data_IF_923291553848
#
_entry.id   IF_923291553848
#
_cell.length_a   1.000
_cell.length_b   1.000
_cell.length_c   1.000
_cell.angle_alpha   90.00
_cell.angle_beta   90.00
_cell.angle_gamma   90.00
#
_symmetry.space_group_name_H-M   'P 1'
#
loop_
_entity.id
_entity.type
_entity.pdbx_description
1 polymer ?
#
# COMPACT_ATOMS: atom_id res chain seq x y z
N UNK A 1 -22.82 -15.22 -29.10
CA UNK A 1 -23.23 -14.43 -27.86
C UNK A 1 -22.09 -14.29 -26.98
N UNK A 2 -21.85 -15.11 -26.30
CA UNK A 2 -20.77 -15.79 -25.39
C UNK A 2 -19.31 -15.33 -26.31
N UNK A 3 -18.98 -15.75 -27.41
CA UNK A 3 -17.67 -14.72 -27.75
C UNK A 3 -17.76 -13.14 -27.98
N UNK A 4 -18.52 -12.78 -28.40
CA UNK A 4 -18.57 -11.31 -28.74
C UNK A 4 -18.66 -10.67 -27.22
N UNK A 5 -19.37 -11.11 -26.40
CA UNK A 5 -18.99 -10.53 -24.85
C UNK A 5 -17.85 -10.15 -24.39
N UNK A 6 -17.04 -11.35 -24.20
CA UNK A 6 -15.64 -12.07 -23.89
C UNK A 6 -14.35 -11.12 -24.64
N UNK A 7 -14.86 -11.02 -25.92
CA UNK A 7 -14.26 -9.91 -27.00
C UNK A 7 -14.60 -8.39 -26.48
N UNK A 8 -15.53 -8.29 -26.10
CA UNK A 8 -15.88 -6.64 -25.43
C UNK A 8 -15.09 -6.35 -24.02
N UNK A 9 -15.13 -7.64 -23.90
CA UNK A 9 -14.61 -7.51 -21.78
C UNK A 9 -13.17 -7.28 -22.04
N UNK A 10 -12.62 -8.24 -22.96
CA UNK A 10 -11.11 -7.78 -22.87
C UNK A 10 -10.76 -6.61 -23.80
N UNK A 11 -11.08 -6.07 -24.54
CA UNK A 11 -11.09 -4.80 -25.35
C UNK A 11 -11.25 -3.85 -23.95
N UNK A 12 -12.52 -3.59 -23.09
CA UNK A 12 -12.17 -3.21 -22.25
C UNK A 12 -11.67 -3.29 -20.77
N UNK A 13 -11.04 -4.33 -20.80
CA UNK A 13 -9.99 -4.38 -19.37
C UNK A 13 -8.60 -3.51 -20.60
N UNK A 14 -8.43 -4.05 -21.76
CA UNK A 14 -7.26 -3.50 -22.87
C UNK A 14 -7.20 -1.46 -22.63
N UNK A 15 -8.42 -0.74 -22.31
CA UNK A 15 -9.10 -0.01 -22.15
C UNK A 15 -8.37 0.49 -20.89
N UNK A 16 -9.35 -0.16 -20.16
CA UNK A 16 -8.53 0.22 -18.22
C UNK A 16 -6.86 0.18 -18.23
N UNK A 17 -6.35 -0.61 -18.86
CA UNK A 17 -4.89 -0.64 -18.82
C UNK A 17 -4.33 0.70 -19.59
N UNK A 18 -4.81 1.40 -20.61
CA UNK A 18 -4.17 2.66 -21.04
C UNK A 18 -4.71 3.60 -20.30
N UNK A 19 -6.59 3.84 -20.08
CA UNK A 19 -6.55 4.84 -19.19
C UNK A 19 -7.78 3.99 -18.20
N UNK A 20 -7.86 4.00 -16.88
CA UNK A 20 -7.99 3.33 -16.08
C UNK A 20 -9.76 4.02 -15.90
N UNK A 21 -10.43 5.28 -16.40
CA UNK A 21 -11.05 6.17 -16.11
C UNK A 21 -12.05 5.84 -17.56
N UNK A 22 -11.74 5.81 -18.75
CA UNK A 22 -12.23 5.52 -20.15
C UNK A 22 -12.52 3.92 -19.82
N UNK A 23 -11.56 3.05 -19.17
CA UNK A 23 -11.87 1.85 -19.37
C UNK A 23 -12.94 1.03 -18.21
N UNK A 24 -13.33 1.69 -17.50
CA UNK A 24 -14.47 1.47 -16.27
C UNK A 24 -15.67 2.08 -17.71
N UNK A 25 -15.50 3.71 -17.83
CA UNK A 25 -16.77 4.02 -18.59
C UNK A 25 -17.33 2.90 -19.70
N UNK A 26 -16.47 2.62 -20.56
CA UNK A 26 -16.39 1.91 -21.41
C UNK A 26 -16.85 0.58 -21.44
N UNK A 27 -16.72 -0.21 -20.11
CA UNK A 27 -16.92 -1.28 -19.40
C UNK A 27 -18.56 -1.25 -19.21
N UNK A 28 -19.00 -0.03 -18.59
CA UNK A 28 -20.29 0.77 -18.33
C UNK A 28 -21.52 0.52 -18.76
N UNK A 29 -20.85 2.09 -20.28
CA UNK A 29 -21.68 1.77 -21.63
C UNK A 29 -22.09 0.21 -22.26
N UNK A 30 -21.50 -0.34 -22.28
CA UNK A 30 -21.39 -1.86 -23.09
C UNK A 30 -22.28 -2.75 -21.87
N UNK A 31 -23.01 -2.72 -20.74
CA UNK A 31 -23.54 -3.21 -20.09
C UNK A 31 -22.91 -4.23 -19.79
N UNK A 32 -21.31 -4.42 -19.32
CA UNK A 32 -20.36 -5.17 -18.87
C UNK A 32 -19.85 -5.22 -17.71
N UNK A 33 -20.03 -3.72 -16.78
CA UNK A 33 -19.96 -3.54 -15.35
C UNK A 33 -21.45 -2.57 -14.78
N UNK A 34 -21.41 -2.59 -13.84
CA UNK A 34 -22.51 -1.75 -13.37
C UNK A 34 -21.97 -0.72 -12.45
N UNK A 35 -22.53 0.45 -12.84
CA UNK A 35 -22.14 1.90 -12.44
C UNK A 35 -22.62 2.15 -11.12
N UNK A 36 -21.73 1.05 -9.78
CA UNK A 36 -21.78 1.15 -8.32
C UNK A 36 -20.34 1.03 -7.83
N UNK A 37 -20.03 1.83 -6.78
CA UNK A 37 -18.66 1.48 -6.28
C UNK A 37 -18.43 0.18 -6.05
N UNK A 38 -19.26 -0.62 -5.30
CA UNK A 38 -19.34 -1.94 -4.83
C UNK A 38 -19.04 -2.95 -6.18
N UNK A 39 -19.58 -3.14 -7.54
CA UNK A 39 -19.20 -3.44 -8.65
C UNK A 39 -18.10 -3.38 -9.22
N UNK A 40 -17.82 -2.11 -9.04
CA UNK A 40 -16.44 -1.47 -9.80
C UNK A 40 -15.41 -2.00 -8.64
N UNK A 41 -15.51 -2.17 -7.61
CA UNK A 41 -14.70 -2.62 -7.25
C UNK A 41 -14.23 -4.08 -6.52
N UNK A 42 -15.32 -4.91 -6.65
CA UNK A 42 -15.57 -6.43 -7.15
C UNK A 42 -14.35 -6.59 -8.42
N UNK A 43 -14.70 -5.74 -9.37
CA UNK A 43 -14.08 -6.28 -10.73
C UNK A 43 -12.61 -5.63 -10.51
N UNK A 44 -12.05 -4.64 -9.87
CA UNK A 44 -10.89 -4.40 -9.61
C UNK A 44 -10.23 -5.12 -8.73
N UNK A 45 -11.05 -5.75 -8.03
CA UNK A 45 -10.18 -6.54 -6.73
C UNK A 45 -10.06 -8.18 -7.33
N UNK A 46 -10.70 -8.48 -8.18
CA UNK A 46 -10.61 -10.01 -9.19
C UNK A 46 -9.30 -9.71 -10.34
N UNK A 47 -9.04 -8.17 -10.34
CA UNK A 47 -7.93 -8.41 -11.15
C UNK A 47 -7.93 -9.01 -12.53
N UNK A 48 -8.25 -9.28 -13.25
CA UNK A 48 -8.04 -10.79 -14.45
C UNK A 48 -8.11 -9.66 -15.21
N UNK A 49 -6.62 -10.00 -15.79
CA UNK A 49 -6.12 -8.79 -17.23
C UNK A 49 -6.35 -7.40 -16.90
N UNK A 50 -5.95 -6.85 -15.74
CA UNK A 50 -5.93 -5.41 -15.17
C UNK A 50 -4.13 -5.13 -14.49
N UNK A 51 -3.51 -4.59 -15.20
CA UNK A 51 -2.49 -3.64 -14.64
C UNK A 51 -2.75 -3.43 -13.42
N UNK A 52 -1.71 -3.69 -12.22
CA UNK A 52 -1.64 -3.08 -10.81
C UNK A 52 -1.41 -2.02 -10.84
N UNK A 53 -0.72 -1.21 -11.57
CA UNK A 53 -0.30 0.20 -11.47
C UNK A 53 -1.81 0.99 -11.50
N UNK A 54 -2.33 0.64 -12.99
CA UNK A 54 -3.87 1.26 -13.60
C UNK A 54 -4.84 0.89 -12.25
N UNK A 55 -4.60 0.01 -11.49
CA UNK A 55 -5.72 -0.45 -10.31
C UNK A 55 -5.34 0.67 -9.50
N UNK A 56 -3.90 1.07 -8.74
CA UNK A 56 -3.70 1.83 -7.89
C UNK A 56 -3.47 3.00 -8.05
N UNK A 57 -4.07 3.59 -9.53
CA UNK A 57 -3.69 4.83 -10.13
C UNK A 57 -4.92 5.70 -9.68
N UNK A 58 -5.92 4.35 -10.07
CA UNK A 58 -7.60 4.44 -10.08
C UNK A 58 -8.02 4.98 -8.91
N UNK A 59 -7.49 3.66 -7.54
CA UNK A 59 -8.57 4.08 -6.34
C UNK A 59 -7.34 4.90 -5.64
N UNK A 60 -5.98 5.22 -6.12
CA UNK A 60 -6.16 6.87 -5.45
C UNK A 60 -6.17 7.99 -6.25
N UNK A 61 -7.27 7.88 -6.76
CA UNK A 61 -8.09 9.18 -7.31
C UNK A 61 -9.00 9.75 -5.94
N UNK A 62 -8.58 11.35 -6.24
CA UNK A 62 -9.27 12.25 -4.61
C UNK A 62 -10.77 12.25 -4.80
N UNK A 63 -11.28 11.63 -6.00
CA UNK A 63 -12.93 11.81 -7.13
C UNK A 63 -13.41 11.53 -5.84
N UNK A 64 -14.42 11.59 -5.17
CA UNK A 64 -15.27 11.66 -4.41
C UNK A 64 -15.71 10.13 -4.69
N UNK A 65 -15.96 9.38 -5.81
CA UNK A 65 -16.71 7.92 -6.60
C UNK A 65 -15.57 7.47 -6.61
N UNK A 66 -14.35 7.52 -6.52
CA UNK A 66 -12.56 6.62 -6.62
C UNK A 66 -12.33 6.19 -5.14
N UNK A 67 -13.17 7.46 -4.13
CA UNK A 67 -12.77 7.18 -2.29
C UNK A 67 -13.74 6.42 -2.08
N UNK A 68 -15.46 6.47 -2.60
CA UNK A 68 -15.86 5.51 -2.77
C UNK A 68 -15.51 3.52 -3.20
N UNK A 69 -15.18 3.74 -4.15
CA UNK A 69 -14.65 2.53 -4.67
C UNK A 69 -13.25 2.36 -4.03
N UNK A 70 -12.49 3.19 -3.41
CA UNK A 70 -11.13 2.31 -2.32
C UNK A 70 -11.86 1.29 -0.96
N UNK A 71 -13.12 2.54 -0.42
CA UNK A 71 -13.24 1.74 0.95
C UNK A 71 -14.13 0.23 0.34
N UNK A 72 -14.80 0.11 -0.87
CA UNK A 72 -15.63 -0.86 -0.92
C UNK A 72 -14.69 -1.53 -1.94
N UNK A 73 -13.61 -1.58 -2.33
CA UNK A 73 -12.25 -2.24 -2.13
C UNK A 73 -11.74 -2.72 -1.15
N UNK A 74 -11.06 -2.06 -0.28
CA UNK A 74 -10.55 -3.01 1.62
C UNK A 74 -11.52 -3.10 1.79
N UNK A 75 -12.88 -3.20 1.88
CA UNK A 75 -14.04 -3.96 2.46
C UNK A 75 -14.18 -5.69 1.84
N UNK A 76 -13.55 -5.89 0.39
CA UNK A 76 -13.32 -6.87 -0.12
C UNK A 76 -12.16 -7.72 0.98
N UNK A 77 -10.75 -6.88 1.69
CA UNK A 77 -10.27 -8.04 2.19
C UNK A 77 -10.43 -8.15 3.29
N UNK A 78 -10.13 -9.20 4.02
CA UNK A 78 -10.75 -10.16 4.89
C UNK A 78 -9.39 -10.33 5.39
N UNK A 79 -9.08 -9.02 6.86
CA UNK A 79 -8.00 -8.84 7.96
C UNK A 79 -8.34 -9.90 9.09
N UNK A 80 -9.36 -10.18 9.77
CA UNK A 80 -9.90 -10.95 10.39
C UNK A 80 -8.84 -12.06 10.81
N UNK A 81 -8.19 -12.04 12.50
CA UNK A 81 -7.04 -12.66 12.65
C UNK A 81 -5.92 -12.67 11.73
N UNK A 82 -5.55 -11.90 11.23
CA UNK A 82 -4.03 -11.64 10.54
C UNK A 82 -3.63 -10.52 11.41
N UNK A 83 -2.34 -10.62 11.56
CA UNK A 83 -1.30 -9.57 12.31
C UNK A 83 -0.90 -8.55 10.84
N UNK A 84 -0.30 -7.51 11.44
CA UNK A 84 -0.34 -6.38 10.39
C UNK A 84 0.43 -6.70 9.07
N UNK A 85 1.27 -7.45 9.25
CA UNK A 85 2.60 -7.66 8.07
C UNK A 85 1.38 -8.83 7.37
N UNK A 86 0.69 -9.76 7.62
CA UNK A 86 0.25 -10.03 6.85
C UNK A 86 -0.83 -9.53 5.98
N UNK A 87 -1.75 -9.07 6.54
CA UNK A 87 -3.06 -7.81 6.14
C UNK A 87 -2.35 -6.97 4.93
N UNK A 88 -1.13 -6.42 5.35
CA UNK A 88 -0.64 -5.53 4.17
C UNK A 88 0.19 -6.49 2.69
N UNK A 89 0.63 -7.71 3.32
CA UNK A 89 0.93 -8.71 1.97
C UNK A 89 -0.14 -8.98 1.29
N UNK A 90 -1.20 -9.20 1.99
CA UNK A 90 -2.89 -9.33 0.64
C UNK A 90 -2.90 -7.83 0.20
N UNK A 91 -2.87 -6.73 1.23
CA UNK A 91 -3.42 -5.81 0.53
C UNK A 91 -2.31 -5.11 -0.81
N UNK A 92 -1.11 -5.08 -0.63
CA UNK A 92 -0.17 -4.77 -1.43
C UNK A 92 -0.13 -6.28 -2.70
N UNK A 93 -0.72 -7.14 -2.55
CA UNK A 93 -0.62 -7.98 -3.34
C UNK A 93 -1.88 -7.46 -4.34
N UNK A 94 -3.04 -7.08 -4.36
CA UNK A 94 -3.86 -6.27 -4.98
C UNK A 94 -3.70 -5.67 -6.11
N UNK A 95 -2.79 -4.44 -5.82
CA UNK A 95 -2.34 -3.48 -6.94
C UNK A 95 -1.10 -2.74 -6.31
N UNK A 96 -0.68 -2.28 -7.36
CA UNK A 96 0.45 -1.40 -6.84
C UNK A 96 0.67 0.03 -6.31
N UNK A 97 1.46 0.38 -5.39
CA UNK A 97 1.27 1.29 -4.89
C UNK A 97 1.49 2.62 -5.63
N UNK A 98 0.34 4.01 -5.94
CA UNK A 98 1.21 5.14 -6.39
C UNK A 98 1.92 5.54 -6.06
N UNK A 99 2.85 6.61 -7.27
CA UNK A 99 3.96 7.34 -6.79
C UNK A 99 3.92 8.65 -5.87
N UNK A 100 2.51 9.12 -6.00
CA UNK A 100 1.84 10.32 -5.63
C UNK A 100 1.61 10.08 -4.31
N UNK A 101 2.21 11.35 -3.17
CA UNK A 101 2.42 11.10 -1.78
C UNK A 101 0.89 11.26 -1.27
N UNK A 102 0.09 11.93 -1.86
CA UNK A 102 -1.88 11.99 -1.37
C UNK A 102 -2.34 11.10 -2.12
N UNK A 103 -1.95 10.12 -2.84
CA UNK A 103 -2.43 8.51 -3.23
C UNK A 103 -2.02 7.57 -2.37
N UNK A 104 -1.07 7.83 -1.99
CA UNK A 104 -0.64 6.60 -1.06
C UNK A 104 -1.11 6.65 0.69
N UNK A 105 -1.12 8.13 1.07
CA UNK A 105 -1.56 8.39 1.70
C UNK A 105 -3.63 7.98 2.35
N UNK A 106 -4.19 8.30 1.10
CA UNK A 106 -5.57 8.05 1.44
C UNK A 106 -5.53 6.68 1.10
N UNK A 107 -4.70 5.42 0.43
CA UNK A 107 -5.01 4.18 0.21
C UNK A 107 -4.48 3.68 1.50
N UNK A 108 -3.50 3.65 2.33
CA UNK A 108 -3.12 3.56 3.31
C UNK A 108 -3.37 3.68 4.65
N UNK A 109 -4.57 4.70 4.58
CA UNK A 109 -5.15 5.26 6.04
C UNK A 109 -6.55 4.93 5.17
N UNK A 110 -7.43 3.97 4.38
CA UNK A 110 -8.50 3.13 3.97
C UNK A 110 -8.04 2.06 4.63
N UNK A 111 -6.96 1.60 4.59
CA UNK A 111 -6.25 0.34 4.88
C UNK A 111 -6.28 -0.03 6.64
N UNK A 112 -5.64 1.23 7.03
CA UNK A 112 -5.33 1.29 8.44
C UNK A 112 -6.89 1.27 9.43
N UNK A 113 -8.11 1.72 8.56
CA UNK A 113 -9.28 1.74 8.83
C UNK A 113 -9.98 0.71 9.45
N UNK A 114 -9.86 0.03 7.75
CA UNK A 114 -10.44 -1.80 7.90
C UNK A 114 -9.64 -2.42 8.30
N UNK A 115 -8.23 -2.31 9.10
CA UNK A 115 -7.55 -3.03 9.75
C UNK A 115 -8.06 -3.09 11.36
N UNK A 116 -8.35 -1.87 11.62
CA UNK A 116 -8.34 -1.45 13.03
C UNK A 116 -9.91 -2.19 13.04
N UNK A 117 -11.48 -2.07 11.90
CA UNK A 117 -12.42 -3.01 12.24
C UNK A 117 -12.28 -4.12 12.04
N UNK A 118 -11.65 -4.54 11.38
CA UNK A 118 -11.65 -6.40 11.75
C UNK A 118 -10.81 -7.33 12.95
N UNK A 119 -10.08 -6.15 13.32
CA UNK A 119 -8.71 -6.61 14.60
C UNK A 119 -9.37 -5.35 15.79
N UNK A 120 -10.72 -5.78 16.46
CA UNK A 120 -10.65 -4.42 17.18
C UNK A 120 -9.93 -4.39 18.68
N UNK A 121 -9.38 -3.61 19.18
CA UNK A 121 -8.58 -3.72 20.42
C UNK A 121 -7.01 -4.15 20.52
N UNK A 122 -6.48 -4.52 18.89
CA UNK A 122 -5.64 -4.42 18.39
C UNK A 122 -4.60 -3.38 18.72
N UNK A 123 -5.02 -2.00 18.29
CA UNK A 123 -4.38 -0.54 18.54
C UNK A 123 -5.31 0.48 18.46
N UNK A 124 -4.84 1.44 19.42
CA UNK A 124 -5.53 2.36 20.04
C UNK A 124 -6.23 3.18 19.05
N UNK A 125 -5.45 3.69 18.21
CA UNK A 125 -6.33 4.56 16.53
C UNK A 125 -5.89 3.68 15.68
N UNK A 126 -6.37 4.35 14.53
CA UNK A 126 -6.02 4.17 13.73
C UNK A 126 -5.00 5.05 12.78
N UNK A 127 -4.55 5.64 13.73
CA UNK A 127 -3.16 6.30 13.73
C UNK A 127 -2.01 5.72 14.00
N UNK A 128 -2.06 4.86 14.77
CA UNK A 128 -1.25 3.96 15.63
C UNK A 128 -1.29 2.42 14.30
N UNK A 129 -1.55 2.43 13.34
CA UNK A 129 -1.96 1.38 12.60
C UNK A 129 -1.47 1.58 11.32
N UNK A 130 -1.86 3.14 10.95
CA UNK A 130 -1.38 3.77 9.65
C UNK A 130 0.18 3.93 9.93
N UNK A 131 0.56 4.60 10.78
CA UNK A 131 2.35 5.09 11.25
C UNK A 131 3.16 3.55 11.30
N UNK A 132 2.58 2.34 12.36
CA UNK A 132 3.18 1.67 12.21
C UNK A 132 3.43 0.47 10.40
N UNK A 133 2.54 0.55 9.94
CA UNK A 133 2.15 -0.18 9.07
C UNK A 133 3.25 0.63 7.50
N UNK A 134 3.51 2.07 8.02
CA UNK A 134 4.90 3.02 7.21
C UNK A 134 6.13 2.24 8.03
N UNK A 135 6.33 1.72 9.08
CA UNK A 135 7.42 1.93 9.76
C UNK A 135 7.87 0.18 9.18
N UNK A 136 6.77 -0.40 9.02
CA UNK A 136 7.00 -2.09 8.20
C UNK A 136 7.49 -1.49 7.41
N UNK A 137 6.58 -1.17 6.14
CA UNK A 137 7.09 -0.89 4.82
C UNK A 137 8.27 -0.21 4.83
N UNK A 138 9.10 0.55 5.65
CA UNK A 138 10.55 0.77 5.49
C UNK A 138 11.50 -0.21 6.26
N UNK A 139 11.13 -0.72 7.35
CA UNK A 139 11.90 -1.96 7.88
C UNK A 139 11.93 -3.09 6.56
N UNK A 140 10.86 -3.39 5.26
CA UNK A 140 11.21 -3.96 4.68
C UNK A 140 12.58 -3.48 3.61
N UNK A 141 12.07 -2.44 3.28
CA UNK A 141 13.30 -1.86 2.52
C UNK A 141 14.66 -1.97 3.12
N UNK A 142 14.52 -1.41 4.52
CA UNK A 142 16.19 -1.34 5.52
C UNK A 142 16.70 -2.79 5.61
N UNK A 143 15.92 -3.82 5.46
CA UNK A 143 16.40 -5.19 5.40
C UNK A 143 16.39 -5.85 4.30
N UNK A 144 15.87 -5.59 3.05
CA UNK A 144 16.16 -6.10 2.12
C UNK A 144 16.63 -5.60 1.01
N UNK A 145 16.49 -4.14 0.82
CA UNK A 145 17.21 -3.43 -0.11
C UNK A 145 18.83 -3.11 0.00
N UNK A 146 19.85 -4.13 -1.11
CA UNK A 146 21.04 -3.84 -0.71
C UNK A 146 21.56 -3.01 -0.86
N UNK A 147 21.50 -1.58 -0.99
CA UNK A 147 21.95 -0.22 -0.51
C UNK A 147 21.80 -0.06 0.52
N UNK A 148 21.02 -0.67 0.92
CA UNK A 148 21.15 -0.01 2.84
C UNK A 148 21.88 -0.79 3.21
N UNK A 149 23.00 -0.67 4.03
CA UNK A 149 23.86 -1.12 4.40
C UNK A 149 23.68 -1.80 5.86
N UNK A 150 23.00 -0.63 6.84
CA UNK A 150 22.71 -0.87 8.25
C UNK A 150 21.35 -1.21 7.99
N UNK A 151 21.59 -2.49 8.83
CA UNK A 151 19.92 -3.07 8.85
C UNK A 151 19.48 -3.88 10.08
N UNK A 152 18.40 -2.69 10.98
CA UNK A 152 17.92 -2.99 11.99
C UNK A 152 17.84 -4.19 12.49
N UNK A 153 18.32 -4.31 14.00
CA UNK A 153 17.74 -5.84 14.35
C UNK A 153 16.69 -5.85 15.37
N UNK A 154 15.85 -6.60 15.73
CA UNK A 154 14.30 -6.57 16.19
C UNK A 154 14.14 -5.36 17.74
N UNK A 155 15.64 -5.59 18.14
CA UNK A 155 15.50 -4.70 19.55
C UNK A 155 15.29 -3.48 18.91
N UNK A 156 16.04 -2.54 17.86
CA UNK A 156 16.18 -1.45 17.33
C UNK A 156 14.71 -1.21 16.60
N UNK A 157 14.27 -2.27 16.06
CA UNK A 157 12.98 -1.93 15.31
C UNK A 157 12.10 -1.75 16.56
N UNK A 158 11.60 -2.37 18.10
CA UNK A 158 11.11 -2.59 18.76
C UNK A 158 11.15 -0.74 19.44
N UNK A 159 12.84 -0.47 19.73
CA UNK A 159 13.32 0.79 20.01
C UNK A 159 12.57 1.90 19.45
N UNK A 160 12.36 2.10 17.90
CA UNK A 160 12.15 2.59 17.55
C UNK A 160 10.30 3.30 17.20
N UNK A 161 9.69 2.20 17.85
CA UNK A 161 8.39 2.08 17.53
C UNK A 161 8.11 2.78 19.38
N UNK A 162 8.70 3.06 20.21
CA UNK A 162 8.06 3.68 21.44
C UNK A 162 7.71 4.60 21.50
N UNK A 163 6.37 4.55 22.32
CA UNK A 163 5.20 5.27 22.20
C UNK A 163 4.28 5.38 21.19
N UNK A 164 3.90 4.72 20.22
CA UNK A 164 3.27 5.13 19.02
C UNK A 164 1.80 4.72 18.99
N UNK A 165 1.71 3.82 20.24
CA UNK A 165 0.01 3.62 20.68
C UNK A 165 -0.63 4.76 21.70
N UNK A 166 -0.61 6.09 21.03
CA UNK A 166 -1.02 7.27 21.18
C UNK A 166 -0.41 7.60 22.68
N UNK A 167 1.04 7.47 22.51
CA UNK A 167 2.31 7.81 23.67
C UNK A 167 2.10 6.33 24.72
N UNK A 168 1.61 5.39 24.20
CA UNK A 168 1.93 4.19 25.08
C UNK A 168 2.78 3.47 23.73
N UNK A 169 3.25 1.99 24.80
CA UNK A 169 4.45 0.96 24.14
C UNK A 169 3.47 -0.25 23.23
N UNK A 170 3.42 -0.76 22.34
CA UNK A 170 2.87 -1.53 21.36
C UNK A 170 3.69 -2.75 22.12
N UNK A 171 2.90 -4.16 22.59
CA UNK A 171 3.44 -5.37 23.00
C UNK A 171 4.60 -5.95 22.46
N UNK A 172 5.91 -5.86 23.11
CA UNK A 172 7.49 -6.49 22.64
C UNK A 172 7.19 -7.54 21.66
N UNK A 173 6.45 -8.47 21.94
CA UNK A 173 6.62 -9.82 21.16
C UNK A 173 5.70 -9.22 20.17
N UNK A 174 4.52 -8.60 20.22
CA UNK A 174 3.73 -8.15 18.41
C UNK A 174 4.78 -7.17 17.73
N UNK A 175 5.64 -6.73 18.36
CA UNK A 175 6.57 -5.82 17.37
C UNK A 175 7.75 -6.78 16.89
N UNK A 176 8.44 -7.90 17.53
CA UNK A 176 9.26 -8.84 17.02
C UNK A 176 8.47 -9.87 16.21
N UNK A 177 7.40 -9.98 16.35
CA UNK A 177 6.70 -11.29 15.35
C UNK A 177 6.43 -10.29 14.14
N UNK A 178 6.30 -9.12 13.89
CA UNK A 178 6.32 -8.41 12.33
C UNK A 178 7.69 -8.15 11.82
N UNK A 179 8.77 -7.86 13.00
CA UNK A 179 9.82 -7.83 12.37
C UNK A 179 10.63 -9.37 11.83
N UNK A 180 10.48 -10.24 12.64
CA UNK A 180 10.93 -11.71 11.80
C UNK A 180 9.62 -12.01 10.99
N UNK A 181 8.36 -11.68 10.58
CA UNK A 181 7.46 -11.88 9.14
C UNK A 181 8.29 -11.39 8.30
N UNK A 182 8.83 -9.52 8.53
CA UNK A 182 9.27 -9.08 7.32
C UNK A 182 10.79 -9.67 6.97
N UNK A 183 11.62 -9.89 7.93
CA UNK A 183 12.78 -10.65 7.52
C UNK A 183 13.15 -11.93 7.17
N UNK A 184 12.12 -12.75 6.96
CA UNK A 184 12.05 -13.80 7.20
C UNK A 184 11.73 -13.73 5.20
N UNK A 185 10.87 -13.20 5.14
CA UNK A 185 10.05 -12.96 3.60
C UNK A 185 9.60 -11.27 3.44
N UNK A 186 10.69 -10.87 2.07
CA UNK A 186 9.83 -9.62 1.58
C UNK A 186 8.62 -9.55 1.19
N UNK A 187 8.24 -8.16 1.15
CA UNK A 187 6.84 -8.20 0.34
C UNK A 187 6.61 -8.37 -0.93
N UNK A 188 6.20 -9.29 -1.52
CA UNK A 188 5.78 -9.74 -3.16
C UNK A 188 4.63 -8.55 -3.82
N UNK A 189 5.80 -7.69 -4.57
CA UNK A 189 5.06 -6.76 -5.32
C UNK A 189 4.30 -7.56 -6.00
N UNK A 190 3.68 -7.81 -7.07
CA UNK A 190 2.94 -8.06 -8.22
C UNK A 190 3.83 -7.10 -9.58
N UNK A 191 4.26 -7.78 -10.81
CA UNK A 191 4.47 -6.83 -12.04
C UNK A 191 5.73 -5.98 -11.25
N UNK A 192 6.82 -6.47 -10.59
CA UNK A 192 7.79 -6.04 -9.75
C UNK A 192 8.41 -5.05 -10.63
N UNK A 193 9.04 -4.16 -10.94
CA UNK A 193 10.10 -3.07 -12.08
C UNK A 193 11.20 -2.79 -10.79
N UNK A 194 11.76 -3.23 -9.40
CA UNK A 194 12.41 -3.08 -8.48
C UNK A 194 12.53 -1.55 -8.05
N UNK A 195 11.47 -0.63 -8.65
CA UNK A 195 11.05 0.70 -8.20
C UNK A 195 9.93 1.06 -7.21
N UNK A 196 9.78 -0.22 -6.40
CA UNK A 196 8.34 -0.04 -6.11
C UNK A 196 8.66 0.65 -4.94
N UNK A 197 7.87 1.25 -4.07
CA UNK A 197 7.89 2.24 -2.66
C UNK A 197 8.35 1.21 -1.59
N UNK A 198 8.10 0.21 -1.55
CA UNK A 198 8.34 -1.14 -0.37
C UNK A 198 9.97 -1.45 -0.40
N UNK A 199 10.83 -0.75 -1.32
CA UNK A 199 11.95 -1.25 -2.07
C UNK A 199 12.65 0.00 -1.64
N UNK A 200 12.18 1.15 -2.17
CA UNK A 200 12.88 2.56 -1.79
C UNK A 200 12.52 3.47 -1.21
N UNK A 201 11.05 3.23 -0.33
CA UNK A 201 11.18 3.86 0.85
C UNK A 201 12.66 3.97 2.26
N UNK A 202 13.33 4.91 1.86
CA UNK A 202 14.19 4.93 2.91
C UNK A 202 14.36 5.71 3.96
N UNK A 203 14.98 5.71 5.23
CA UNK A 203 15.28 6.69 6.29
C UNK A 203 15.87 7.83 5.31
N UNK A 204 15.55 9.41 5.51
CA UNK A 204 15.54 10.13 5.22
C UNK A 204 16.81 10.83 6.00
N UNK A 205 16.84 10.60 7.32
CA UNK A 205 18.09 11.16 8.65
C UNK A 205 18.96 10.59 8.17
N UNK A 206 19.65 11.48 8.21
CA UNK A 206 21.71 11.23 8.30
C UNK A 206 21.70 11.72 9.78
N UNK A 207 22.75 11.46 10.14
CA UNK A 207 23.97 12.28 11.29
C UNK A 207 25.09 11.78 10.75
N UNK A 208 25.71 12.56 11.28
CA UNK A 208 27.58 13.15 10.82
C UNK A 208 28.45 13.67 10.69
N UNK A 209 29.44 13.76 11.19
CA UNK A 209 30.52 14.65 10.81
C UNK A 209 30.81 14.71 9.59
N UNK A 210 30.70 16.31 8.65
CA UNK A 210 31.19 17.06 7.90
C UNK A 210 31.82 18.44 7.39
N UNK A 211 32.73 18.15 7.18
CA UNK A 211 33.72 19.36 6.58
C UNK A 211 32.84 20.00 5.65
N UNK A 212 32.77 21.29 5.52
CA UNK A 212 32.08 22.51 4.47
C UNK A 212 33.40 23.30 4.86
N UNK A 213 33.55 23.53 2.64
CA UNK A 213 34.52 24.57 2.55
C UNK A 213 33.52 26.30 2.90
N UNK A 214 34.42 27.18 3.34
CA UNK A 214 33.56 28.08 3.69
C UNK A 214 33.71 29.12 2.56
N UNK A 215 33.18 29.85 1.73
CA UNK A 215 32.69 30.82 0.83
C UNK A 215 32.77 32.14 0.95
N UNK A 216 34.31 33.27 0.38
CA UNK A 216 34.25 34.20 0.44
C UNK A 216 33.43 34.86 -0.51
N UNK A 217 32.31 35.54 0.18
CA UNK A 217 31.59 36.55 -0.07
C UNK A 217 32.75 37.72 -0.95
N UNK A 218 32.89 38.16 -1.99
CA UNK A 218 33.06 38.73 -2.79
C UNK A 218 32.00 39.43 -2.93
N UNK A 219 32.40 40.84 -2.10
CA UNK A 219 30.91 42.70 -2.27
C UNK A 219 31.99 43.18 -3.16
#
# INVERSE_FOLDING_TARGET
KNMQRNKQVAMGRKKFNMDPKKGIQFLIENDLLKNTCEDIAQFLYKGEGLNKTAIGDYLGERDEFNIQVLHAFVELHEFTDLNLVQALRQFLWSFRLPGEAQKIDRMMEAFAQRYCQCNPGVFQSTDTCYVLSFAIIMLNTSLHNPNVKDKPTAERFIAMNRGINDGGDLPEELLRNLYESIKNEPFKIPEDDGNDLTHTFFNPDREGWLLKLGERWQR
#
